data_IF_447075804223
#
_entry.id   IF_447075804223
#
_cell.length_a   1.000
_cell.length_b   1.000
_cell.length_c   1.000
_cell.angle_alpha   90.00
_cell.angle_beta   90.00
_cell.angle_gamma   90.00
#
_symmetry.space_group_name_H-M   'P 1'
#
loop_
_entity.id
_entity.type
_entity.pdbx_description
1 polymer ?
#
# COMPACT_ATOMS: atom_id res chain seq x y z
N UNK A 1 -1.37 4.46 -29.87
CA UNK A 1 -0.33 3.60 -28.54
C UNK A 1 0.65 4.35 -28.63
N UNK A 2 0.49 4.91 -27.66
CA UNK A 2 1.76 5.94 -26.99
C UNK A 2 3.16 5.30 -26.42
N UNK A 3 4.53 5.39 -27.01
CA UNK A 3 5.18 4.14 -26.39
C UNK A 3 5.64 4.49 -24.61
N UNK A 4 5.49 3.83 -23.65
CA UNK A 4 5.31 4.17 -22.45
C UNK A 4 6.93 4.41 -22.33
N UNK A 5 7.26 5.37 -20.96
CA UNK A 5 8.93 5.55 -20.86
C UNK A 5 9.95 4.81 -20.58
N UNK A 6 9.44 3.26 -20.24
CA UNK A 6 9.61 2.05 -19.85
C UNK A 6 10.00 1.00 -21.17
N UNK A 7 9.71 1.44 -22.07
CA UNK A 7 10.10 0.72 -24.04
C UNK A 7 11.34 0.12 -23.54
N UNK A 8 11.82 -1.42 -23.83
CA UNK A 8 12.73 -1.61 -23.67
C UNK A 8 13.21 -2.56 -25.10
N UNK A 9 14.09 -1.95 -25.66
CA UNK A 9 14.46 -2.62 -26.89
C UNK A 9 15.55 -3.28 -26.66
N UNK A 10 15.55 -4.65 -26.56
CA UNK A 10 17.17 -5.55 -27.12
C UNK A 10 17.43 -5.62 -28.17
N UNK A 11 18.35 -5.94 -28.42
CA UNK A 11 19.28 -5.72 -30.13
C UNK A 11 20.13 -7.03 -29.97
N UNK A 12 20.21 -8.43 -30.46
CA UNK A 12 21.00 -8.79 -31.00
C UNK A 12 21.38 -9.08 -32.30
N UNK A 13 22.62 -9.96 -32.53
CA UNK A 13 22.79 -9.93 -34.00
C UNK A 13 22.03 -10.16 -35.37
N UNK A 14 21.19 -10.20 -34.94
CA UNK A 14 20.40 -11.10 -36.12
C UNK A 14 18.67 -10.41 -35.86
N UNK A 15 18.34 -10.32 -34.51
CA UNK A 15 16.79 -9.59 -33.89
C UNK A 15 17.01 -8.66 -33.32
N UNK A 16 16.11 -7.60 -33.28
CA UNK A 16 15.63 -6.40 -32.79
C UNK A 16 14.19 -7.05 -31.97
N UNK A 17 14.15 -6.86 -31.01
CA UNK A 17 12.91 -6.91 -30.07
C UNK A 17 12.71 -5.48 -29.33
N UNK A 18 11.36 -5.02 -29.60
CA UNK A 18 10.94 -4.25 -28.82
C UNK A 18 9.56 -4.28 -27.77
N UNK A 19 9.87 -4.05 -26.54
CA UNK A 19 8.80 -4.32 -25.57
C UNK A 19 7.82 -3.03 -25.82
N UNK A 20 6.45 -2.89 -26.08
CA UNK A 20 5.54 -1.74 -26.11
C UNK A 20 5.16 -1.69 -25.00
N UNK A 21 5.38 -1.26 -24.05
CA UNK A 21 3.95 -1.23 -22.95
C UNK A 21 3.37 0.06 -22.83
N UNK A 22 2.21 -0.15 -22.72
CA UNK A 22 0.70 0.95 -22.56
C UNK A 22 1.33 2.12 -21.39
N UNK A 23 1.30 3.26 -21.64
CA UNK A 23 1.42 4.46 -20.96
C UNK A 23 -0.08 4.29 -20.16
N UNK A 24 0.24 4.76 -18.82
CA UNK A 24 -0.76 5.03 -17.38
C UNK A 24 -1.80 5.85 -17.97
N UNK A 25 -3.05 6.01 -17.77
CA UNK A 25 -3.98 7.38 -18.02
C UNK A 25 -3.98 8.27 -17.15
N UNK A 26 -3.26 7.70 -15.93
CA UNK A 26 -3.69 8.13 -14.84
C UNK A 26 -2.35 9.12 -14.17
N UNK A 27 -1.60 9.93 -13.42
CA UNK A 27 -0.37 9.74 -12.39
C UNK A 27 -0.66 10.11 -10.43
N UNK A 28 0.02 9.54 -9.70
CA UNK A 28 -0.54 10.05 -8.62
C UNK A 28 0.49 10.54 -7.59
N UNK A 29 0.41 11.73 -7.53
CA UNK A 29 0.54 12.62 -6.56
C UNK A 29 0.77 13.00 -5.28
N UNK A 30 1.91 12.23 -3.82
CA UNK A 30 1.42 11.56 -3.12
C UNK A 30 2.19 12.87 -2.01
N UNK A 31 1.76 13.07 -0.89
CA UNK A 31 2.79 13.60 0.06
C UNK A 31 2.37 13.32 1.58
N UNK A 32 3.40 12.32 2.68
CA UNK A 32 3.16 12.41 3.58
C UNK A 32 3.99 13.25 4.77
N UNK A 33 3.35 13.08 6.20
CA UNK A 33 3.88 13.49 7.22
C UNK A 33 3.37 12.93 8.35
N UNK A 34 4.20 12.25 9.29
CA UNK A 34 4.21 11.88 10.43
C UNK A 34 4.39 12.38 11.81
N UNK A 35 4.06 12.68 12.55
CA UNK A 35 4.04 13.36 13.72
C UNK A 35 4.14 12.47 14.67
N UNK A 36 4.91 12.64 15.89
CA UNK A 36 4.92 11.76 16.98
C UNK A 36 4.22 12.57 18.48
N UNK A 37 3.85 11.76 19.19
CA UNK A 37 3.22 12.45 20.19
C UNK A 37 4.38 12.98 21.33
N UNK A 38 4.16 14.12 22.34
CA UNK A 38 5.12 14.54 23.08
C UNK A 38 5.59 13.95 23.95
N UNK A 39 6.81 13.48 24.10
CA UNK A 39 7.21 12.50 25.35
C UNK A 39 8.33 11.11 24.90
N UNK A 40 7.36 10.81 22.96
CA UNK A 40 7.45 9.56 22.82
C UNK A 40 8.92 9.91 22.14
N UNK A 41 9.59 9.12 21.40
CA UNK A 41 11.04 9.08 20.34
C UNK A 41 10.26 8.86 19.29
N UNK A 42 9.23 8.10 18.79
CA UNK A 42 8.54 7.19 17.70
C UNK A 42 7.15 7.28 17.64
N UNK A 43 6.65 7.48 16.71
CA UNK A 43 5.19 7.23 16.70
C UNK A 43 5.41 5.93 15.99
N UNK A 44 4.11 4.67 16.21
CA UNK A 44 3.57 3.35 16.25
C UNK A 44 3.30 3.49 15.10
N UNK A 45 2.53 4.59 13.84
CA UNK A 45 2.18 4.89 13.05
C UNK A 45 3.46 4.42 11.79
N UNK A 46 2.51 3.76 11.08
CA UNK A 46 3.83 3.47 9.51
C UNK A 46 3.04 3.58 8.45
N UNK A 47 3.61 4.41 7.07
CA UNK A 47 3.29 4.37 5.75
C UNK A 47 4.31 3.22 5.10
N UNK A 48 3.37 2.63 4.06
CA UNK A 48 4.11 2.07 2.75
C UNK A 48 3.59 3.02 1.53
N UNK A 49 3.96 3.53 0.24
CA UNK A 49 3.96 3.64 -0.73
C UNK A 49 4.81 2.93 -1.86
N UNK A 50 4.14 2.21 -2.61
CA UNK A 50 4.73 1.33 -3.89
C UNK A 50 3.76 1.03 -5.11
N UNK A 51 4.83 0.85 -6.13
CA UNK A 51 3.78 0.31 -7.83
C UNK A 51 4.31 -0.91 -7.51
N UNK A 52 2.96 -1.45 -7.57
CA UNK A 52 2.66 -3.02 -8.25
C UNK A 52 2.73 -3.05 -9.95
N UNK A 53 2.99 -4.32 -10.41
CA UNK A 53 3.09 -4.66 -12.03
C UNK A 53 1.84 -4.00 -12.66
N UNK A 54 1.72 -3.92 -13.84
CA UNK A 54 0.39 -3.80 -14.43
C UNK A 54 0.14 -2.34 -13.71
N UNK A 55 0.87 -1.24 -13.52
CA UNK A 55 0.32 0.29 -13.40
C UNK A 55 -0.70 0.66 -12.05
N UNK A 56 -0.38 -0.40 -10.87
CA UNK A 56 -1.23 -0.20 -9.51
C UNK A 56 0.21 0.51 -9.13
N UNK A 57 -0.75 1.76 -8.34
CA UNK A 57 -0.03 2.58 -6.95
C UNK A 57 -0.92 1.93 -5.78
N UNK A 58 -0.09 1.61 -4.73
CA UNK A 58 -0.64 1.29 -3.73
C UNK A 58 -0.03 2.29 -2.56
N UNK A 59 -0.98 2.86 -1.10
CA UNK A 59 -0.78 3.68 -0.34
C UNK A 59 -1.52 3.14 0.80
N UNK A 60 -0.34 2.63 2.11
CA UNK A 60 -0.65 1.82 3.17
C UNK A 60 -0.42 2.12 4.01
N UNK A 61 -1.03 2.93 4.95
CA UNK A 61 -0.78 2.96 6.80
C UNK A 61 -1.64 2.23 7.71
N UNK A 62 -0.57 2.54 8.81
CA UNK A 62 -0.63 1.38 9.80
C UNK A 62 -0.46 1.98 11.06
N UNK A 63 -1.28 1.27 11.90
CA UNK A 63 -1.24 2.01 13.61
C UNK A 63 -0.56 0.98 14.40
N UNK A 64 -0.05 0.74 14.85
CA UNK A 64 0.49 -0.30 15.83
C UNK A 64 -0.14 -0.16 17.37
N UNK A 65 -0.49 -1.17 18.19
CA UNK A 65 -1.28 -1.08 19.42
C UNK A 65 0.09 -0.40 20.25
N UNK A 66 -0.24 0.38 21.25
CA UNK A 66 0.40 0.89 21.90
C UNK A 66 1.32 2.63 21.81
N UNK A 67 2.22 2.32 22.01
CA UNK A 67 3.36 3.71 21.89
C UNK A 67 4.63 3.03 21.87
N UNK A 68 5.61 3.99 21.09
CA UNK A 68 6.58 3.92 20.92
C UNK A 68 7.31 2.79 20.20
N UNK A 69 9.00 2.34 20.24
CA UNK A 69 9.31 1.42 19.09
C UNK A 69 8.40 0.28 18.73
N UNK A 70 8.11 -0.58 20.08
CA UNK A 70 7.22 -1.82 19.94
C UNK A 70 6.24 -1.84 19.07
N UNK A 71 5.09 -0.50 19.25
CA UNK A 71 4.32 0.08 18.29
C UNK A 71 4.60 -0.14 16.79
N UNK A 72 5.73 0.86 16.75
CA UNK A 72 6.45 1.23 15.64
C UNK A 72 7.18 0.01 14.62
N UNK A 73 7.61 -0.99 15.79
CA UNK A 73 8.25 -2.14 14.32
C UNK A 73 6.79 -2.97 13.95
N UNK A 74 5.69 -3.04 15.35
CA UNK A 74 4.41 -3.99 14.16
C UNK A 74 3.41 -3.41 13.67
N UNK A 75 3.56 -2.30 13.49
CA UNK A 75 2.81 -1.33 12.55
C UNK A 75 3.85 -1.44 10.76
N UNK A 76 5.01 -1.29 10.98
CA UNK A 76 6.43 -1.36 9.66
C UNK A 76 6.07 -3.04 9.35
N UNK A 77 5.99 -3.88 10.48
CA UNK A 77 6.43 -5.24 9.60
C UNK A 77 4.72 -5.51 8.99
N UNK A 78 3.64 -5.20 9.91
CA UNK A 78 2.34 -5.57 8.95
C UNK A 78 2.47 -4.32 7.47
N UNK A 79 2.85 -3.73 7.04
CA UNK A 79 3.12 -3.27 6.07
C UNK A 79 4.00 -3.64 5.08
N UNK A 80 4.91 -3.97 5.24
CA UNK A 80 6.08 -4.61 5.05
C UNK A 80 5.49 -6.49 3.94
N UNK A 81 5.10 -6.48 5.29
CA UNK A 81 4.61 -7.82 5.35
C UNK A 81 3.22 -7.84 3.92
N UNK A 82 2.13 -6.71 4.18
CA UNK A 82 1.51 -6.20 3.08
C UNK A 82 1.84 -6.56 1.72
N UNK A 83 2.98 -5.15 1.37
CA UNK A 83 3.63 -4.75 0.13
C UNK A 83 4.42 -6.31 -0.72
N UNK A 84 5.02 -7.19 0.31
CA UNK A 84 5.72 -8.31 -0.15
C UNK A 84 4.38 -9.28 -0.66
N UNK A 85 3.48 -9.47 -0.22
CA UNK A 85 2.29 -10.57 -0.69
C UNK A 85 1.69 -10.14 -1.56
N UNK A 86 1.95 -8.82 -2.07
CA UNK A 86 0.88 -8.18 -2.87
C UNK A 86 2.03 -8.02 -4.07
N UNK A 87 3.27 -7.51 -4.19
CA UNK A 87 4.38 -7.67 -5.14
C UNK A 87 4.42 -9.36 -5.72
N UNK A 88 4.23 -10.05 -4.97
CA UNK A 88 4.12 -11.53 -5.00
C UNK A 88 2.86 -11.71 -5.83
N UNK A 89 1.98 -11.37 -5.97
CA UNK A 89 0.86 -11.45 -7.15
C UNK A 89 0.02 -11.74 -5.90
N UNK A 90 -0.40 -12.25 -4.79
CA UNK A 90 -1.41 -12.27 -3.81
C UNK A 90 -2.31 -11.51 -3.97
N UNK A 91 -3.88 -11.62 -3.60
CA UNK A 91 -4.79 -10.47 -3.23
C UNK A 91 -4.79 -10.32 -2.12
N UNK A 92 -4.92 -8.70 -1.55
CA UNK A 92 -5.18 -8.09 -0.46
C UNK A 92 -5.69 -8.79 0.30
N UNK A 93 -7.02 -9.60 0.39
CA UNK A 93 -7.51 -10.32 0.78
C UNK A 93 -6.84 -11.69 2.02
N UNK A 94 -6.30 -12.75 0.88
CA UNK A 94 -5.01 -13.45 0.99
C UNK A 94 -3.99 -12.53 1.57
N UNK A 95 -3.40 -12.20 1.37
CA UNK A 95 -2.68 -11.40 2.07
C UNK A 95 -3.01 -11.20 3.82
N UNK A 96 -3.76 -10.30 3.93
CA UNK A 96 -4.21 -10.06 5.28
C UNK A 96 -4.50 -11.20 6.06
N UNK A 97 -4.89 -12.28 5.20
CA UNK A 97 -5.29 -13.59 6.01
C UNK A 97 -3.87 -14.23 6.64
N UNK A 98 -2.71 -14.55 5.46
CA UNK A 98 -1.52 -14.88 5.77
C UNK A 98 -1.15 -14.18 6.98
N UNK A 99 -1.25 -12.49 7.08
CA UNK A 99 -0.56 -11.84 7.72
C UNK A 99 -1.20 -11.91 9.40
N UNK A 100 -2.27 -11.84 9.23
CA UNK A 100 -3.27 -12.59 10.83
C UNK A 100 -2.90 -13.80 11.03
N UNK A 101 -2.61 -14.81 10.16
CA UNK A 101 -1.96 -16.10 10.54
C UNK A 101 -0.76 -16.24 10.63
N UNK A 102 -0.04 -15.48 10.73
CA UNK A 102 1.61 -15.30 11.23
C UNK A 102 1.82 -14.95 12.61
N UNK A 103 0.97 -13.49 12.37
CA UNK A 103 1.08 -13.01 14.24
C UNK A 103 0.39 -13.76 15.34
N UNK A 104 -0.50 -14.47 15.05
CA UNK A 104 -1.12 -15.42 15.91
C UNK A 104 -0.49 -16.78 15.96
N UNK A 105 0.54 -17.15 15.59
CA UNK A 105 1.59 -18.11 15.49
C UNK A 105 3.21 -17.38 16.67
N UNK A 106 3.62 -16.46 16.47
CA UNK A 106 3.85 -15.36 17.38
C UNK A 106 4.07 -16.01 18.72
N UNK A 107 4.94 -15.88 19.54
CA UNK A 107 5.18 -16.38 20.79
C UNK A 107 4.73 -15.08 21.48
N UNK A 108 4.90 -13.88 21.57
CA UNK A 108 4.26 -12.28 21.75
C UNK A 108 3.12 -12.14 21.84
N UNK A 109 2.75 -11.65 23.26
CA UNK A 109 1.09 -11.74 22.86
C UNK A 109 0.58 -10.38 22.22
N UNK A 110 -0.66 -10.46 21.66
CA UNK A 110 -0.67 -9.43 20.79
C UNK A 110 -0.45 -8.30 19.82
N UNK A 111 0.29 -8.79 18.78
CA UNK A 111 0.85 -7.24 17.59
C UNK A 111 -0.88 -7.21 16.80
N UNK A 112 -1.69 -6.30 17.44
CA UNK A 112 -2.55 -5.88 17.23
C UNK A 112 -2.09 -4.56 16.26
N UNK A 113 -2.20 -4.38 14.97
CA UNK A 113 -2.48 -3.15 14.32
C UNK A 113 -3.25 -3.09 13.47
N UNK A 114 -3.78 -1.98 12.47
CA UNK A 114 -4.47 -1.04 11.82
C UNK A 114 -4.31 -1.34 10.17
N UNK A 115 -5.01 -2.18 9.47
CA UNK A 115 -4.57 -1.55 8.35
C UNK A 115 -5.38 -0.40 7.53
N UNK A 116 -5.10 0.41 6.68
CA UNK A 116 -5.60 1.03 5.59
C UNK A 116 -4.94 1.08 4.63
N UNK A 117 -5.25 0.11 3.20
CA UNK A 117 -4.84 0.93 2.27
C UNK A 117 -5.76 0.88 0.56
N UNK A 118 -4.77 2.02 0.17
CA UNK A 118 -5.81 2.72 -0.85
C UNK A 118 -4.40 2.07 -2.32
N UNK A 119 -5.63 1.43 -2.73
CA UNK A 119 -4.85 0.74 -4.37
C UNK A 119 -5.60 1.66 -5.49
N UNK A 120 -4.78 1.89 -6.23
CA UNK A 120 -4.99 2.59 -7.80
C UNK A 120 -4.81 2.05 -8.96
N UNK A 121 -5.39 1.82 -9.53
CA UNK A 121 -5.52 1.42 -11.00
C UNK A 121 -5.46 2.71 -11.65
N UNK A 122 -4.24 2.89 -12.40
CA UNK A 122 -3.28 3.86 -13.22
C UNK A 122 -3.79 4.04 -14.85
N UNK A 123 -4.24 3.25 -15.14
CA UNK A 123 -5.03 2.93 -16.39
C UNK A 123 -6.26 3.46 -16.46
N UNK A 124 -7.48 2.87 -15.01
CA UNK A 124 -8.93 3.80 -15.07
C UNK A 124 -9.20 4.56 -13.96
N UNK A 125 -8.17 4.80 -13.36
CA UNK A 125 -8.66 5.55 -12.37
C UNK A 125 -9.31 5.00 -11.47
N UNK A 126 -9.63 3.83 -11.39
CA UNK A 126 -10.23 3.11 -10.18
C UNK A 126 -9.51 2.90 -8.75
N UNK A 127 -10.18 3.46 -7.30
CA UNK A 127 -9.48 3.12 -6.73
C UNK A 127 -10.56 2.55 -5.66
N UNK A 128 -9.26 1.39 -4.66
CA UNK A 128 -9.36 0.53 -4.10
C UNK A 128 -9.54 0.41 -2.88
N UNK A 129 -10.18 0.54 -1.77
CA UNK A 129 -9.90 0.33 -0.24
C UNK A 129 -9.90 -0.74 0.47
N UNK A 130 -8.99 -1.29 1.18
CA UNK A 130 -9.05 -1.87 2.31
C UNK A 130 -8.78 -1.88 3.37
N UNK A 131 -9.41 -1.83 4.63
CA UNK A 131 -9.81 -0.88 6.18
C UNK A 131 -10.05 -1.75 7.22
N UNK A 132 -8.82 -2.20 7.92
CA UNK A 132 -8.72 -3.24 9.12
C UNK A 132 -8.86 -2.13 10.47
N UNK A 133 -9.80 -2.17 11.21
CA UNK A 133 -9.17 -1.54 12.19
C UNK A 133 -9.14 -0.09 12.59
N UNK A 134 -8.81 0.54 11.19
CA UNK A 134 -8.66 1.95 10.67
C UNK A 134 -9.49 2.95 10.59
N UNK A 135 -8.74 4.29 10.89
CA UNK A 135 -10.22 5.19 10.96
C UNK A 135 -10.63 5.60 9.61
N UNK A 136 -11.32 6.57 9.20
CA UNK A 136 -12.50 6.56 8.28
C UNK A 136 -11.19 7.49 7.40
N UNK A 137 -10.94 7.17 5.92
CA UNK A 137 -10.70 7.53 4.61
C UNK A 137 -11.27 8.50 3.96
N UNK A 138 -11.08 10.00 3.38
CA UNK A 138 -11.52 10.94 2.92
C UNK A 138 -11.08 10.96 1.25
N UNK A 139 -12.43 11.28 0.15
CA UNK A 139 -11.90 11.48 -1.05
C UNK A 139 -12.95 12.66 -1.15
N UNK A 140 -12.11 13.94 -1.98
CA UNK A 140 -12.57 15.13 -1.92
C UNK A 140 -12.09 14.94 -3.26
N UNK A 141 -13.41 15.29 -3.88
CA UNK A 141 -14.27 15.58 -5.31
C UNK A 141 -14.27 17.36 -5.57
N UNK A 142 -14.41 17.61 -7.01
CA UNK A 142 -14.23 19.15 -6.90
C UNK A 142 -15.62 20.06 -5.57
N UNK A 143 -17.19 18.95 -5.76
CA UNK A 143 -18.17 19.61 -5.17
C UNK A 143 -18.61 18.63 -3.66
N UNK A 144 -17.63 17.43 -3.45
CA UNK A 144 -18.71 17.06 -2.11
C UNK A 144 -16.61 16.41 -1.62
N UNK A 145 -17.44 15.45 -0.35
CA UNK A 145 -16.35 14.46 0.51
C UNK A 145 -17.16 13.45 0.54
N UNK A 146 -16.38 12.30 -0.05
CA UNK A 146 -17.12 10.92 0.27
C UNK A 146 -16.35 10.79 1.93
N UNK A 147 -16.73 10.17 2.34
CA UNK A 147 -15.92 9.35 3.92
C UNK A 147 -16.42 7.69 3.55
N UNK A 148 -14.70 7.23 3.64
CA UNK A 148 -14.35 5.88 3.16
C UNK A 148 -14.56 4.87 4.60
N UNK A 149 -15.13 3.99 4.95
CA UNK A 149 -15.35 3.65 6.05
C UNK A 149 -14.72 1.81 6.14
N UNK A 150 -14.24 1.59 6.86
CA UNK A 150 -14.27 -0.42 7.30
C UNK A 150 -15.71 -0.67 7.19
N UNK A 151 -16.02 -1.29 6.64
CA UNK A 151 -17.02 -2.97 7.23
C UNK A 151 -16.83 -3.34 8.72
N UNK A 152 -16.79 -3.00 10.16
CA UNK A 152 -16.70 -3.59 10.66
C UNK A 152 -17.28 -4.88 11.42
#
# INVERSE_FOLDING_TARGET
MMPARDSRTFVSQEKVTVLFVEATAYQVLYGIKKVTKPGEAVSGDNFSVFWLPEGRFVAGLSDGMGSGLQACGQSETVLDLMEQFLEAGFSRETAVRMINSSIVLQPEPHIFSTVDLASIDLYTGTCEFLKIGSPASFIRRERNVECIRGTG
#
